data_IF_157638502546
#
_entry.id   IF_157638502546
#
_cell.length_a   1.000
_cell.length_b   1.000
_cell.length_c   1.000
_cell.angle_alpha   90.00
_cell.angle_beta   90.00
_cell.angle_gamma   90.00
#
_symmetry.space_group_name_H-M   'P 1'
#
loop_
_entity.id
_entity.type
_entity.pdbx_description
1 polymer ?
#
# COMPACT_ATOMS: atom_id res chain seq x y z
N UNK A 1 -22.54 38.78 63.28
CA UNK A 1 -22.55 37.75 62.70
C UNK A 1 -22.44 37.90 61.00
N UNK A 2 -21.02 37.51 60.73
CA UNK A 2 -20.41 37.33 59.31
C UNK A 2 -20.44 36.57 58.96
N UNK A 3 -21.17 35.96 57.82
CA UNK A 3 -20.92 34.38 56.87
C UNK A 3 -20.36 34.27 56.21
N UNK A 4 -19.06 34.08 56.17
CA UNK A 4 -17.63 33.61 55.21
C UNK A 4 -18.80 32.67 54.13
N UNK A 5 -18.69 33.06 52.88
CA UNK A 5 -18.38 32.09 51.78
C UNK A 5 -16.93 31.60 51.33
N UNK A 6 -16.58 30.15 51.36
CA UNK A 6 -16.29 29.88 51.01
C UNK A 6 -16.36 29.11 49.27
N UNK A 7 -15.50 29.70 48.35
CA UNK A 7 -15.48 28.88 46.98
C UNK A 7 -14.69 27.97 46.62
N UNK A 8 -14.78 26.63 46.27
CA UNK A 8 -14.21 26.12 46.13
C UNK A 8 -13.98 25.65 44.71
N UNK A 9 -12.81 25.97 44.55
CA UNK A 9 -12.33 26.05 43.29
C UNK A 9 -12.03 24.54 43.11
N UNK A 10 -12.76 24.17 42.02
CA UNK A 10 -12.19 22.47 41.54
C UNK A 10 -11.48 22.66 40.12
N UNK A 11 -10.45 22.34 40.43
CA UNK A 11 -8.88 22.38 39.85
C UNK A 11 -9.34 21.11 39.10
N UNK A 12 -10.02 21.17 37.42
CA UNK A 12 -9.93 20.29 36.59
C UNK A 12 -8.66 19.85 35.70
N UNK A 13 -7.80 19.36 36.56
CA UNK A 13 -6.59 18.82 36.09
C UNK A 13 -6.61 17.69 34.41
N UNK A 14 -6.03 17.96 33.26
CA UNK A 14 -6.08 17.28 32.73
C UNK A 14 -4.80 16.62 32.59
N UNK A 15 -5.00 15.08 32.44
CA UNK A 15 -4.38 14.45 32.79
C UNK A 15 -3.73 14.24 31.20
N UNK A 16 -2.68 14.52 31.06
CA UNK A 16 -1.91 14.34 29.70
C UNK A 16 -1.37 13.09 29.94
N UNK A 17 -2.30 12.31 29.31
CA UNK A 17 -1.73 10.80 28.85
C UNK A 17 -0.21 10.91 27.95
N UNK A 18 1.14 10.43 28.50
CA UNK A 18 1.83 10.28 27.58
C UNK A 18 1.50 9.25 26.51
N UNK A 19 1.53 10.04 25.44
CA UNK A 19 1.85 9.60 23.83
C UNK A 19 2.77 8.53 23.82
N UNK A 20 2.62 6.72 23.98
CA UNK A 20 3.23 6.08 24.02
C UNK A 20 3.99 6.35 22.64
N UNK A 21 5.51 6.57 22.88
CA UNK A 21 6.05 6.29 21.65
C UNK A 21 5.85 5.06 21.19
N UNK A 22 5.72 4.80 19.99
CA UNK A 22 5.79 3.44 19.30
C UNK A 22 7.12 3.50 19.09
N UNK A 23 7.63 2.40 19.72
CA UNK A 23 9.63 2.18 19.44
C UNK A 23 9.23 2.13 17.55
N UNK A 24 10.29 2.77 17.30
CA UNK A 24 10.34 3.18 15.93
C UNK A 24 11.79 1.82 15.69
N UNK A 25 10.93 0.56 15.15
CA UNK A 25 11.27 -0.57 15.02
C UNK A 25 12.55 0.15 14.29
N UNK A 26 13.91 -0.68 14.35
CA UNK A 26 15.24 -0.03 14.43
C UNK A 26 15.31 -1.18 13.14
N UNK A 27 15.25 -0.12 11.65
CA UNK A 27 15.58 -0.84 10.67
C UNK A 27 16.86 -0.40 10.36
N UNK A 28 17.25 -1.59 9.59
CA UNK A 28 18.29 -2.07 9.25
C UNK A 28 18.36 -2.05 7.69
N UNK A 29 18.93 -0.56 7.74
CA UNK A 29 19.47 -0.09 5.81
C UNK A 29 20.40 -0.64 4.84
N UNK A 30 21.01 -1.58 5.49
CA UNK A 30 22.38 -2.15 4.85
C UNK A 30 21.62 -2.73 3.26
N UNK A 31 20.70 -3.18 2.90
CA UNK A 31 19.83 -2.89 1.80
C UNK A 31 18.35 -2.21 2.22
N UNK A 32 18.38 -1.39 0.72
CA UNK A 32 17.33 -0.80 0.35
C UNK A 32 16.41 -1.01 -0.60
N UNK A 33 15.11 -0.59 -0.95
CA UNK A 33 14.54 -0.94 -2.74
C UNK A 33 14.79 0.17 -2.93
N UNK A 34 14.88 0.17 -4.28
CA UNK A 34 15.20 1.12 -5.24
C UNK A 34 14.27 1.02 -6.75
N UNK A 35 14.06 2.26 -7.50
CA UNK A 35 13.45 2.23 -8.63
C UNK A 35 14.22 1.60 -9.75
N UNK A 36 13.92 1.67 -10.86
CA UNK A 36 14.67 1.47 -12.32
C UNK A 36 16.12 2.81 -11.81
N UNK A 37 15.29 3.56 -12.10
CA UNK A 37 16.51 5.19 -12.12
C UNK A 37 17.58 4.63 -10.67
N UNK A 38 17.45 4.01 -10.48
CA UNK A 38 18.85 3.90 -9.02
C UNK A 38 17.54 5.09 -7.08
N UNK A 39 17.02 5.48 -7.33
CA UNK A 39 16.17 6.41 -6.85
C UNK A 39 15.63 5.39 -5.40
N UNK A 40 15.96 5.91 -4.21
CA UNK A 40 15.33 4.97 -2.66
C UNK A 40 13.92 5.07 -2.66
N UNK A 41 13.38 3.95 -2.67
CA UNK A 41 11.87 3.63 -2.20
C UNK A 41 11.86 3.95 -0.54
N UNK A 42 11.28 5.01 0.10
CA UNK A 42 11.03 4.72 1.32
C UNK A 42 10.70 3.47 2.09
N UNK A 43 10.77 3.25 3.21
CA UNK A 43 10.20 2.66 4.10
C UNK A 43 8.43 2.68 4.12
N UNK A 44 7.58 1.88 3.99
CA UNK A 44 6.12 1.94 4.67
C UNK A 44 5.82 3.01 2.92
N UNK A 45 6.45 2.89 1.91
CA UNK A 45 5.57 2.92 0.65
C UNK A 45 4.66 2.42 -0.20
N UNK A 46 3.45 2.78 -0.61
CA UNK A 46 2.73 2.11 -1.64
C UNK A 46 3.15 2.26 -3.14
N UNK A 47 3.37 1.71 -3.28
CA UNK A 47 3.38 1.92 -5.16
C UNK A 47 2.35 1.30 -6.12
N UNK A 48 2.08 1.41 -6.85
CA UNK A 48 0.82 0.96 -7.71
C UNK A 48 1.55 1.05 -9.23
N UNK A 49 1.32 -0.34 -9.78
CA UNK A 49 1.32 -0.83 -11.43
C UNK A 49 0.43 -1.02 -11.64
N UNK A 50 0.12 -0.58 -13.44
CA UNK A 50 -1.32 -1.25 -13.85
C UNK A 50 -0.51 -0.79 -15.43
N UNK A 51 0.89 -1.19 -15.40
CA UNK A 51 1.39 -1.42 -16.83
C UNK A 51 1.30 -2.97 -17.39
N UNK A 52 0.28 -3.52 -18.11
CA UNK A 52 0.31 -4.51 -18.54
C UNK A 52 1.29 -5.38 -19.31
N UNK A 53 1.91 -6.20 -19.96
CA UNK A 53 3.10 -6.75 -20.22
C UNK A 53 3.00 -7.80 -20.81
N UNK A 54 3.62 -8.08 -21.88
CA UNK A 54 3.72 -9.86 -21.99
C UNK A 54 4.57 -10.58 -21.48
N UNK A 55 4.43 -11.74 -21.06
CA UNK A 55 5.98 -12.15 -20.36
C UNK A 55 6.41 -12.93 -21.51
N UNK A 56 7.84 -13.74 -21.16
CA UNK A 56 8.49 -14.06 -22.56
C UNK A 56 7.61 -15.92 -22.88
N UNK A 57 7.05 -16.14 -21.97
CA UNK A 57 5.91 -17.35 -22.15
C UNK A 57 4.58 -16.72 -22.96
N UNK A 58 4.39 -15.41 -23.21
CA UNK A 58 2.90 -14.82 -23.73
C UNK A 58 2.29 -14.46 -22.45
N UNK A 59 2.25 -14.88 -21.34
CA UNK A 59 1.11 -14.95 -20.63
C UNK A 59 0.80 -12.67 -20.30
N UNK A 60 -0.10 -12.62 -19.75
CA UNK A 60 -0.76 -11.03 -19.22
C UNK A 60 0.52 -11.22 -18.32
N UNK A 61 1.31 -10.08 -17.81
CA UNK A 61 1.63 -10.03 -16.34
C UNK A 61 1.73 -8.31 -16.17
N UNK A 62 1.90 -8.24 -14.66
CA UNK A 62 2.37 -6.63 -14.81
C UNK A 62 3.33 -6.92 -13.40
N UNK A 63 4.69 -5.97 -13.67
CA UNK A 63 5.97 -5.93 -13.16
C UNK A 63 6.09 -5.06 -12.24
N UNK A 64 6.72 -5.20 -10.85
CA UNK A 64 7.17 -4.14 -10.16
C UNK A 64 8.06 -3.65 -10.54
N UNK A 65 8.96 -3.15 -11.36
CA UNK A 65 10.07 -2.90 -11.57
C UNK A 65 10.72 -2.14 -10.56
N UNK A 66 10.88 -2.66 -9.34
CA UNK A 66 11.63 -2.81 -8.14
C UNK A 66 12.73 -3.64 -8.29
N UNK A 67 14.11 -3.11 -7.33
CA UNK A 67 15.33 -3.57 -7.14
C UNK A 67 15.47 -3.39 -5.40
N UNK A 68 16.23 -4.37 -5.05
CA UNK A 68 17.04 -4.47 -3.95
C UNK A 68 18.53 -4.35 -4.65
N UNK A 69 19.07 -2.67 -3.54
CA UNK A 69 20.25 -2.33 -3.81
C UNK A 69 20.93 -2.26 -2.08
N UNK A 70 22.31 -3.20 -2.15
CA UNK A 70 22.97 -3.01 -1.37
C UNK A 70 23.95 -1.79 -1.34
N UNK A 71 23.22 -1.34 0.18
CA UNK A 71 24.25 0.36 0.50
C UNK A 71 25.29 0.10 1.14
N UNK A 72 25.43 -0.71 2.31
CA UNK A 72 26.45 -1.14 3.39
C UNK A 72 26.58 -2.56 3.83
N UNK A 73 25.68 -3.33 3.54
CA UNK A 73 25.98 -4.76 3.72
C UNK A 73 27.53 -5.22 3.43
N UNK A 74 27.73 -6.32 4.34
CA UNK A 74 29.26 -6.89 4.34
C UNK A 74 28.66 -7.91 3.69
N UNK A 75 29.88 -8.60 2.74
CA UNK A 75 29.86 -9.48 2.03
C UNK A 75 28.98 -10.98 2.37
N UNK A 76 29.15 -10.53 3.94
CA UNK A 76 29.06 -12.00 4.74
C UNK A 76 27.67 -11.75 5.25
N UNK A 77 26.77 -10.60 4.62
CA UNK A 77 25.51 -10.77 5.46
C UNK A 77 24.20 -11.00 3.81
N UNK A 78 23.62 -11.84 4.65
CA UNK A 78 23.22 -12.86 3.67
C UNK A 78 21.22 -11.88 3.89
N UNK A 79 20.74 -11.88 3.06
CA UNK A 79 19.19 -11.30 3.07
C UNK A 79 18.02 -12.39 2.36
N UNK A 80 16.66 -12.53 2.87
CA UNK A 80 15.63 -12.81 2.63
C UNK A 80 14.60 -11.82 1.95
N UNK A 81 13.70 -12.34 1.35
CA UNK A 81 12.69 -11.41 1.08
C UNK A 81 11.43 -12.19 1.97
N UNK A 82 10.91 -11.46 3.22
CA UNK A 82 9.41 -11.79 3.80
C UNK A 82 8.41 -11.11 3.23
N UNK A 83 7.84 -11.49 2.55
CA UNK A 83 6.16 -10.97 1.91
C UNK A 83 4.76 -11.85 2.01
N UNK A 84 3.84 -10.80 2.19
CA UNK A 84 2.57 -11.05 2.73
C UNK A 84 2.06 -10.68 1.11
N UNK A 85 0.85 -11.50 0.67
CA UNK A 85 0.24 -11.64 -0.61
C UNK A 85 -1.24 -11.46 0.41
N UNK A 86 -1.50 -9.64 0.32
CA UNK A 86 -2.82 -9.46 1.13
C UNK A 86 -4.26 -9.68 0.65
N UNK A 87 -4.14 -9.24 -0.80
CA UNK A 87 -5.02 -9.42 -1.74
C UNK A 87 -4.97 -10.02 -3.08
N UNK A 88 -5.32 -11.13 -3.61
CA UNK A 88 -5.00 -11.68 -4.67
C UNK A 88 -6.41 -12.12 -5.54
N UNK A 89 -6.97 -11.65 -6.13
CA UNK A 89 -8.46 -11.41 -6.61
C UNK A 89 -8.64 -12.60 -8.14
N UNK A 90 -7.39 -13.16 -8.55
CA UNK A 90 -7.48 -13.66 -9.84
C UNK A 90 -5.79 -14.08 -10.00
N UNK A 91 -5.59 -15.18 -11.00
CA UNK A 91 -4.12 -15.62 -11.45
C UNK A 91 -3.25 -15.96 -10.43
N UNK A 92 -1.96 -15.54 -10.32
CA UNK A 92 -1.07 -15.99 -9.25
C UNK A 92 -0.04 -14.97 -9.69
N UNK A 93 0.61 -14.82 -8.28
CA UNK A 93 1.66 -13.82 -7.52
C UNK A 93 3.13 -14.70 -8.13
N UNK A 94 4.10 -13.82 -8.49
CA UNK A 94 5.32 -14.35 -8.74
C UNK A 94 6.68 -13.94 -8.12
N UNK A 95 7.57 -14.14 -7.20
CA UNK A 95 8.46 -13.40 -6.92
C UNK A 95 9.79 -14.22 -7.32
N UNK A 96 10.71 -13.74 -7.52
CA UNK A 96 12.04 -14.49 -8.16
C UNK A 96 13.51 -13.50 -7.39
N UNK A 97 13.31 -13.63 -5.92
CA UNK A 97 14.51 -13.03 -5.54
C UNK A 97 15.00 -14.22 -3.87
N UNK A 98 16.40 -13.79 -3.90
CA UNK A 98 17.63 -13.49 -4.50
C UNK A 98 17.85 -14.50 -5.51
N UNK A 99 17.61 -15.84 -5.19
CA UNK A 99 18.52 -17.16 -5.98
C UNK A 99 17.35 -18.04 -6.59
N UNK A 100 16.11 -17.50 -6.32
CA UNK A 100 14.86 -18.56 -6.94
C UNK A 100 13.70 -17.83 -6.64
N UNK A 101 13.29 -18.51 -8.11
CA UNK A 101 11.44 -17.97 -7.75
C UNK A 101 10.56 -18.57 -7.35
N UNK A 102 9.54 -18.05 -6.55
CA UNK A 102 8.58 -19.02 -5.54
C UNK A 102 7.27 -17.89 -6.32
N UNK A 103 6.28 -19.41 -6.91
CA UNK A 103 4.99 -18.75 -7.48
C UNK A 103 3.19 -18.93 -6.33
N UNK A 104 2.18 -17.90 -6.05
CA UNK A 104 1.55 -18.20 -5.05
C UNK A 104 0.04 -17.87 -5.72
N UNK A 105 -0.54 -18.72 -5.31
CA UNK A 105 -1.97 -18.75 -5.75
C UNK A 105 -3.17 -18.16 -4.87
N UNK A 106 -2.56 -17.73 -3.53
CA UNK A 106 -3.48 -17.85 -2.52
C UNK A 106 -2.36 -16.82 -1.84
N UNK A 107 -3.68 -15.78 -0.79
CA UNK A 107 -3.38 -15.11 0.26
C UNK A 107 -2.35 -15.62 1.07
N UNK A 108 -1.58 -15.02 2.14
CA UNK A 108 -0.71 -15.89 3.11
C UNK A 108 0.38 -14.46 2.79
N UNK A 109 1.30 -15.15 4.01
CA UNK A 109 2.95 -15.43 4.31
C UNK A 109 4.05 -16.04 3.95
N UNK A 110 5.02 -15.26 3.23
CA UNK A 110 5.88 -16.35 2.56
C UNK A 110 7.24 -15.94 2.73
N UNK A 111 8.19 -16.52 2.69
CA UNK A 111 9.77 -16.15 2.02
C UNK A 111 10.32 -17.01 1.37
N UNK A 112 11.18 -16.13 0.45
CA UNK A 112 12.00 -16.38 -0.53
C UNK A 112 13.24 -17.73 0.31
N UNK A 113 14.21 -18.02 -0.23
CA UNK A 113 15.56 -18.49 0.36
C UNK A 113 16.34 -17.60 0.46
N UNK A 114 17.73 -18.15 1.30
CA UNK A 114 19.00 -16.82 1.15
C UNK A 114 19.56 -16.76 0.32
N UNK A 115 19.98 -15.64 -0.02
CA UNK A 115 21.06 -15.03 -0.54
C UNK A 115 21.66 -14.51 -0.24
N UNK A 116 23.31 -14.02 -1.35
CA UNK A 116 23.73 -12.46 -1.24
C UNK A 116 23.15 -11.67 -2.48
N UNK A 117 23.38 -10.24 -2.52
CA UNK A 117 23.24 -9.28 -3.06
C UNK A 117 24.31 -8.66 -3.13
N UNK A 118 25.07 -8.72 -4.16
CA UNK A 118 26.27 -7.68 -4.29
C UNK A 118 25.71 -6.60 -5.73
N UNK A 119 25.57 -4.97 -5.08
CA UNK A 119 25.22 -4.43 -6.04
C UNK A 119 24.10 -4.12 -5.72
N UNK A 120 23.25 -3.87 -7.47
CA UNK A 120 21.69 -3.94 -7.08
C UNK A 120 21.25 -4.71 -7.93
N UNK A 121 19.94 -5.62 -7.59
CA UNK A 121 19.47 -6.49 -8.25
C UNK A 121 17.98 -6.63 -8.27
N UNK A 122 17.59 -6.74 -9.27
CA UNK A 122 16.03 -7.17 -9.97
C UNK A 122 15.29 -8.11 -8.54
N UNK A 123 14.18 -7.53 -8.15
CA UNK A 123 13.29 -8.68 -7.46
C UNK A 123 12.21 -8.96 -8.26
N UNK A 124 12.05 -9.48 -9.61
CA UNK A 124 11.15 -10.31 -10.23
C UNK A 124 9.82 -9.85 -9.93
N UNK A 125 9.36 -8.99 -8.67
CA UNK A 125 7.80 -8.94 -8.21
C UNK A 125 6.82 -8.94 -9.47
N UNK A 126 6.02 -9.85 -9.55
CA UNK A 126 5.36 -9.69 -10.99
C UNK A 126 4.26 -10.44 -10.46
N UNK A 127 2.94 -9.91 -11.04
CA UNK A 127 1.64 -10.25 -10.92
C UNK A 127 0.99 -10.95 -12.60
N UNK A 128 0.58 -12.35 -12.58
CA UNK A 128 0.14 -12.97 -13.83
C UNK A 128 -1.16 -12.85 -13.33
N UNK A 129 -1.80 -11.75 -14.22
CA UNK A 129 -3.95 -11.33 -14.18
C UNK A 129 -4.49 -12.62 -14.96
N UNK A 130 -5.32 -13.61 -14.41
CA UNK A 130 -6.42 -14.35 -15.41
C UNK A 130 -7.03 -13.37 -16.09
N UNK A 131 -8.25 -12.09 -14.98
CA UNK A 131 -8.81 -11.33 -15.50
C UNK A 131 -8.42 -9.93 -14.75
N UNK A 132 -9.40 -9.27 -14.61
CA UNK A 132 -9.24 -7.47 -14.23
C UNK A 132 -9.27 -7.88 -12.31
N UNK A 133 -8.74 -7.13 -11.77
CA UNK A 133 -8.55 -7.66 -10.42
C UNK A 133 -7.08 -6.93 -9.49
N UNK A 134 -7.08 -7.17 -8.42
CA UNK A 134 -6.03 -6.15 -7.92
C UNK A 134 -4.96 -7.26 -7.35
N UNK A 135 -3.97 -7.23 -7.20
CA UNK A 135 -3.16 -8.12 -6.50
C UNK A 135 -2.12 -6.93 -5.48
N UNK A 136 -2.23 -7.41 -4.33
CA UNK A 136 -1.53 -6.63 -3.25
C UNK A 136 -0.29 -7.23 -1.99
N UNK A 137 0.66 -6.83 -2.20
CA UNK A 137 1.82 -7.68 -1.59
C UNK A 137 3.12 -6.88 -0.96
N UNK A 138 2.81 -6.77 0.56
CA UNK A 138 4.04 -6.48 1.31
C UNK A 138 5.21 -6.86 1.36
N UNK A 139 6.31 -6.37 0.82
CA UNK A 139 7.62 -6.84 0.57
C UNK A 139 8.38 -6.32 1.30
N UNK A 140 8.99 -7.35 2.72
CA UNK A 140 9.81 -6.53 3.95
C UNK A 140 11.42 -7.28 3.25
N UNK A 141 12.49 -7.05 3.54
CA UNK A 141 13.74 -7.14 3.44
C UNK A 141 14.12 -7.94 5.01
N UNK A 142 14.58 -9.14 4.91
CA UNK A 142 15.08 -9.70 6.26
C UNK A 142 16.60 -10.08 6.27
N UNK A 143 17.52 -9.59 7.04
CA UNK A 143 18.96 -9.76 7.35
C UNK A 143 19.41 -10.86 7.93
N UNK A 144 20.15 -11.68 7.03
CA UNK A 144 20.20 -13.08 7.73
C UNK A 144 21.88 -13.19 7.80
N UNK A 145 22.33 -13.50 8.71
CA UNK A 145 23.86 -14.06 8.98
C UNK A 145 24.23 -15.97 9.15
N UNK A 146 24.63 -16.25 8.21
CA UNK A 146 25.17 -17.57 8.36
C UNK A 146 25.90 -18.21 9.17
N UNK A 147 25.37 -18.97 10.14
CA UNK A 147 26.09 -19.61 11.47
C UNK A 147 26.87 -21.14 10.78
N UNK A 148 26.69 -21.77 9.47
CA UNK A 148 27.27 -23.23 9.62
C UNK A 148 27.19 -23.31 8.52
N UNK A 149 28.22 -23.91 7.39
CA UNK A 149 27.86 -24.00 6.33
C UNK A 149 27.47 -25.11 5.70
N UNK A 150 27.73 -26.09 6.24
CA UNK A 150 27.22 -27.24 6.18
C UNK A 150 26.49 -28.09 7.42
N UNK A 151 25.15 -28.47 7.23
CA UNK A 151 24.12 -28.02 6.41
C UNK A 151 24.07 -26.34 6.44
N UNK A 152 24.00 -25.61 5.74
CA UNK A 152 23.92 -24.26 5.58
C UNK A 152 22.51 -23.57 6.84
N UNK A 153 23.16 -23.04 7.80
CA UNK A 153 21.91 -22.45 8.65
C UNK A 153 22.27 -21.32 8.92
N UNK A 154 21.17 -20.13 8.35
CA UNK A 154 21.07 -18.99 8.64
C UNK A 154 20.24 -18.62 10.05
N UNK A 155 20.36 -17.62 10.80
CA UNK A 155 19.51 -17.00 11.83
C UNK A 155 19.32 -15.52 11.44
N UNK A 156 18.58 -14.79 11.78
CA UNK A 156 17.94 -13.50 11.71
C UNK A 156 18.33 -12.68 12.31
N UNK A 157 19.30 -11.58 11.55
CA UNK A 157 19.88 -10.47 12.22
C UNK A 157 19.41 -9.14 12.30
N UNK A 158 18.02 -8.69 11.54
CA UNK A 158 17.37 -7.81 11.54
C UNK A 158 16.32 -7.49 10.35
N UNK A 159 15.35 -6.19 10.64
CA UNK A 159 14.70 -6.11 9.37
C UNK A 159 15.00 -5.24 8.44
N UNK A 160 14.61 -5.84 7.74
CA UNK A 160 15.21 -3.88 6.59
C UNK A 160 13.78 -3.17 6.26
N UNK A 161 13.86 -2.34 5.07
CA UNK A 161 12.50 -1.57 4.78
C UNK A 161 11.42 -2.35 4.41
N UNK A 162 10.45 -1.85 3.95
CA UNK A 162 8.94 -2.72 4.32
C UNK A 162 8.25 -1.97 2.53
N UNK A 163 7.97 -2.19 1.66
CA UNK A 163 7.28 -1.51 0.96
C UNK A 163 5.85 -2.57 0.70
N UNK A 164 4.89 -1.69 0.19
CA UNK A 164 3.69 -2.35 -0.35
C UNK A 164 3.32 -2.37 -1.70
N UNK A 165 3.40 -2.95 -2.68
CA UNK A 165 3.52 -3.44 -4.34
C UNK A 165 1.65 -3.40 -4.42
N UNK A 166 1.01 -2.50 -5.15
CA UNK A 166 -0.71 -2.80 -5.44
C UNK A 166 -0.32 -2.76 -7.00
N UNK A 167 -0.39 -4.34 -7.58
CA UNK A 167 -0.72 -4.59 -8.75
C UNK A 167 -2.67 -4.41 -9.25
N UNK A 168 -2.72 -3.41 -10.50
CA UNK A 168 -3.88 -3.34 -11.12
C UNK A 168 -4.09 -3.73 -12.40
N UNK A 169 -5.52 -4.57 -12.88
CA UNK A 169 -5.53 -4.73 -13.84
C UNK A 169 -6.99 -4.43 -14.45
N UNK A 170 -7.30 -3.49 -15.58
CA UNK A 170 -8.54 -3.12 -15.61
C UNK A 170 -9.03 -1.69 -14.85
N UNK A 171 -10.20 -1.53 -14.92
CA UNK A 171 -10.08 0.07 -14.17
C UNK A 171 -10.68 -0.18 -12.87
N UNK A 172 -10.29 -0.26 -11.83
CA UNK A 172 -10.50 -0.50 -10.49
C UNK A 172 -11.80 0.74 -9.75
N UNK A 173 -12.61 0.28 -8.98
CA UNK A 173 -13.15 1.08 -8.98
C UNK A 173 -12.48 1.90 -7.38
N UNK A 174 -12.22 3.49 -8.62
CA UNK A 174 -11.50 4.73 -7.36
C UNK A 174 -12.29 4.30 -5.97
N UNK A 175 -11.70 4.52 -4.83
CA UNK A 175 -11.99 5.09 -4.01
C UNK A 175 -12.76 6.28 -4.16
N UNK A 176 -14.05 6.07 -3.61
CA UNK A 176 -15.04 7.51 -3.47
C UNK A 176 -14.35 8.62 -3.52
N UNK A 177 -14.53 9.26 -4.67
CA UNK A 177 -14.02 10.83 -4.61
C UNK A 177 -15.29 11.27 -3.89
N UNK A 178 -15.14 12.19 -3.55
CA UNK A 178 -16.26 13.27 -2.76
C UNK A 178 -16.70 13.91 -3.72
N UNK A 179 -17.68 14.46 -4.32
CA UNK A 179 -17.96 14.60 -5.85
C UNK A 179 -17.59 13.69 -7.21
N UNK A 180 -17.08 13.03 -7.09
CA UNK A 180 -17.04 11.79 -8.46
C UNK A 180 -18.49 10.75 -8.46
N UNK A 181 -19.58 11.69 -8.95
CA UNK A 181 -20.54 10.93 -8.80
C UNK A 181 -20.64 10.06 -10.21
N UNK A 182 -20.28 10.18 -10.96
CA UNK A 182 -20.60 9.42 -12.21
C UNK A 182 -19.03 8.39 -12.10
N UNK A 183 -18.50 8.20 -11.17
CA UNK A 183 -16.89 7.44 -10.93
C UNK A 183 -16.14 7.22 -11.89
N UNK A 184 -15.61 8.53 -12.92
CA UNK A 184 -14.96 8.49 -14.07
C UNK A 184 -13.47 9.01 -13.35
N UNK A 185 -13.50 9.41 -12.43
CA UNK A 185 -12.41 9.59 -11.76
C UNK A 185 -11.72 10.95 -11.95
N UNK A 186 -12.51 11.75 -12.37
CA UNK A 186 -12.38 13.47 -12.25
C UNK A 186 -14.04 13.89 -11.92
N UNK A 187 -13.81 15.04 -10.73
CA UNK A 187 -14.92 16.04 -10.42
C UNK A 187 -14.94 16.86 -11.32
N UNK A 188 -15.91 17.36 -11.89
CA UNK A 188 -16.08 18.06 -13.06
C UNK A 188 -17.48 18.24 -13.84
N UNK A 189 -17.70 19.59 -14.45
CA UNK A 189 -19.39 19.34 -14.89
C UNK A 189 -20.50 17.96 -15.47
N UNK A 190 -19.45 17.18 -15.80
CA UNK A 190 -20.14 15.82 -15.98
C UNK A 190 -20.92 15.38 -14.77
N UNK A 191 -20.64 15.33 -13.60
CA UNK A 191 -21.03 14.72 -12.03
C UNK A 191 -22.11 15.32 -11.44
N UNK A 192 -22.01 16.56 -12.22
CA UNK A 192 -22.88 17.67 -12.22
C UNK A 192 -24.64 17.55 -13.06
N UNK A 193 -24.11 16.83 -13.94
CA UNK A 193 -25.37 16.21 -14.99
C UNK A 193 -25.94 14.86 -14.58
N UNK A 194 -24.60 14.45 -14.12
CA UNK A 194 -25.20 12.52 -13.73
C UNK A 194 -26.16 12.80 -12.61
N UNK A 195 -25.69 13.47 -11.68
CA UNK A 195 -26.61 13.94 -10.55
C UNK A 195 -28.06 14.54 -10.19
N UNK A 196 -27.76 15.53 -11.69
CA UNK A 196 -29.40 15.94 -12.10
C UNK A 196 -30.40 14.97 -12.61
N UNK A 197 -29.49 14.06 -13.44
CA UNK A 197 -30.24 12.77 -13.94
C UNK A 197 -30.69 11.57 -12.74
N UNK A 198 -29.93 11.64 -12.38
CA UNK A 198 -30.22 10.86 -11.04
C UNK A 198 -31.60 11.21 -10.16
N UNK A 199 -31.44 12.16 -9.64
CA UNK A 199 -32.33 13.08 -9.11
C UNK A 199 -33.71 13.25 -9.96
N UNK A 200 -33.85 13.44 -11.00
CA UNK A 200 -35.02 13.29 -12.36
C UNK A 200 -35.56 12.25 -12.80
N UNK A 201 -34.57 10.81 -12.60
CA UNK A 201 -35.00 9.65 -12.71
C UNK A 201 -35.83 8.92 -11.27
N UNK A 202 -35.67 9.51 -10.24
CA UNK A 202 -35.37 8.92 -8.87
C UNK A 202 -34.59 8.08 -8.50
N UNK A 203 -33.71 7.77 -9.61
CA UNK A 203 -32.57 6.27 -9.33
C UNK A 203 -31.55 6.66 -8.33
N UNK A 204 -31.35 7.56 -6.96
CA UNK A 204 -30.88 7.72 -6.06
C UNK A 204 -29.64 6.61 -5.82
N UNK A 205 -28.40 6.82 -5.83
CA UNK A 205 -27.31 6.39 -5.29
C UNK A 205 -26.73 6.90 -3.91
N UNK A 206 -26.14 6.32 -3.49
CA UNK A 206 -24.89 6.43 -2.30
C UNK A 206 -24.17 7.75 -2.67
N UNK A 207 -23.56 7.96 -3.90
CA UNK A 207 -22.60 8.43 -4.68
C UNK A 207 -22.85 9.94 -4.71
N UNK A 208 -24.29 9.81 -5.29
CA UNK A 208 -24.95 11.20 -4.99
C UNK A 208 -25.38 12.07 -3.83
N UNK A 209 -25.01 11.62 -2.33
CA UNK A 209 -25.32 12.29 -1.13
C UNK A 209 -23.96 12.93 -1.46
N UNK A 210 -23.47 14.34 -2.40
CA UNK A 210 -22.31 15.02 -1.57
C UNK A 210 -22.66 15.75 -0.44
N UNK A 211 -23.52 16.06 0.10
CA UNK A 211 -23.64 16.76 1.36
C UNK A 211 -23.10 15.97 2.63
N UNK A 212 -23.39 14.82 2.38
CA UNK A 212 -23.59 13.70 3.21
C UNK A 212 -25.06 14.12 4.29
N UNK A 213 -26.05 14.47 3.91
CA UNK A 213 -27.16 14.62 4.90
C UNK A 213 -28.04 13.73 4.26
N UNK A 214 -27.61 12.30 3.81
CA UNK A 214 -28.37 11.13 3.39
C UNK A 214 -29.82 11.72 2.71
N UNK A 215 -29.81 12.38 1.82
CA UNK A 215 -30.89 12.59 1.34
C UNK A 215 -30.26 12.68 -0.13
N UNK A 216 -30.68 12.52 -1.43
CA UNK A 216 -29.94 12.74 -3.00
C UNK A 216 -31.01 13.70 -3.45
N UNK A 217 -30.82 15.10 -3.36
CA UNK A 217 -31.53 16.36 -3.95
C UNK A 217 -30.52 17.30 -4.59
N UNK A 218 -31.04 18.89 -4.43
CA UNK A 218 -30.90 19.34 -5.35
C UNK A 218 -29.65 20.24 -4.40
N UNK A 219 -29.61 20.35 -3.21
CA UNK A 219 -28.84 20.60 -2.34
C UNK A 219 -27.07 20.24 -2.31
N UNK A 220 -27.48 18.73 -3.19
CA UNK A 220 -26.03 18.09 -3.47
C UNK A 220 -25.50 18.69 -4.50
N UNK A 221 -26.22 18.99 -5.68
CA UNK A 221 -25.51 19.90 -6.85
C UNK A 221 -24.71 21.39 -6.28
N UNK A 222 -25.68 22.02 -5.58
CA UNK A 222 -25.27 23.19 -5.12
C UNK A 222 -23.55 22.78 -3.93
N UNK A 223 -23.53 21.48 -3.27
CA UNK A 223 -22.55 21.09 -2.76
C UNK A 223 -20.97 20.65 -3.86
N UNK A 224 -21.42 20.17 -4.94
CA UNK A 224 -20.92 19.83 -5.67
C UNK A 224 -20.44 20.84 -6.73
N UNK A 225 -21.22 21.53 -6.79
CA UNK A 225 -20.64 22.91 -7.69
C UNK A 225 -19.59 23.82 -6.71
N UNK A 226 -19.92 24.01 -5.31
CA UNK A 226 -18.97 24.41 -4.40
C UNK A 226 -17.57 23.75 -4.58
N UNK A 227 -17.68 22.35 -4.79
CA UNK A 227 -16.35 21.65 -4.97
C UNK A 227 -15.72 21.83 -6.31
N UNK A 228 -16.09 21.59 -7.21
CA UNK A 228 -15.41 21.87 -8.27
C UNK A 228 -14.86 23.60 -8.85
N UNK A 229 -15.67 24.02 -7.38
CA UNK A 229 -14.55 25.91 -7.87
C UNK A 229 -13.50 26.25 -6.88
N UNK A 230 -13.34 25.40 -5.77
CA UNK A 230 -12.76 25.71 -5.06
C UNK A 230 -11.20 24.61 -4.95
#
# INVERSE_FOLDING_TARGET
>A
MKKIFTLLLFGLSLAVLPVMAQDEEDIDESYVFVDANGTVIPHGSVIVRDVLEQSPSGEDMIASGIFVKNVSAPSTLFLRMHYEITQLDNGYYQLCFPISCNSQDEVGYYTTSEGLVDGTQDIQSEWFPADDGVCEVVLMIETMTQKSLFPPRYIHSGNGPSITVRFVKGAQPQPPMPGDVNQDGEVNIGDINYLIDMILSSNTQPAGDVNADNEVNIADINSLIELILN
#
